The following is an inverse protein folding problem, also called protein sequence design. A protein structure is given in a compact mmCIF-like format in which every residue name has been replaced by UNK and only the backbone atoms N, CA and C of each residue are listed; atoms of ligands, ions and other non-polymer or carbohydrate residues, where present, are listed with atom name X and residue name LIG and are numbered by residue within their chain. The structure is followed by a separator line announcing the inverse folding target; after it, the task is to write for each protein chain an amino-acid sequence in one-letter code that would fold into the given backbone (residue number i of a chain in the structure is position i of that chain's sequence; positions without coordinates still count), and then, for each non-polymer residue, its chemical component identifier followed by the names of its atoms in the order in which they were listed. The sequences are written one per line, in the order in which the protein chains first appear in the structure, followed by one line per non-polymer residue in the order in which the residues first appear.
data_IF_178989245383
#
_entry.id   IF_178989245383
#
_cell.length_a   1.000
_cell.length_b   1.000
_cell.length_c   1.000
_cell.angle_alpha   90.00
_cell.angle_beta   90.00
_cell.angle_gamma   90.00
#
_symmetry.space_group_name_H-M   'P 1'
#
loop_
_entity.id
_entity.type
_entity.pdbx_description
1 polymer ?
#
# COMPACT_ATOMS: atom_id res chain seq x y z
N UNK A 1 -5.79 20.95 9.68
CA UNK A 1 -5.28 22.23 8.38
C UNK A 1 -6.28 22.03 7.08
N UNK A 2 -6.42 22.72 6.05
CA UNK A 2 -6.85 23.01 5.02
C UNK A 2 -6.33 21.42 4.20
N UNK A 3 -7.01 21.17 3.35
CA UNK A 3 -6.35 20.05 2.93
C UNK A 3 -5.91 20.69 1.42
N UNK A 4 -4.39 20.49 0.72
CA UNK A 4 -4.18 21.12 -0.24
C UNK A 4 -5.10 20.95 -1.64
N UNK A 5 -5.29 21.95 -2.41
CA UNK A 5 -5.92 22.10 -3.71
C UNK A 5 -5.27 21.68 -4.87
N UNK A 6 -5.13 20.94 -5.66
CA UNK A 6 -5.04 20.21 -6.97
C UNK A 6 -5.11 21.24 -7.78
N UNK A 7 -3.68 21.57 -8.33
CA UNK A 7 -3.15 22.24 -9.85
C UNK A 7 -4.49 22.09 -10.26
N UNK A 8 -5.07 20.37 -10.88
CA UNK A 8 -5.75 20.45 -11.80
C UNK A 8 -6.18 19.14 -11.09
N UNK A 9 -7.78 18.94 -11.22
CA UNK A 9 -8.89 17.72 -11.15
C UNK A 9 -9.51 17.51 -12.10
N UNK A 10 -9.61 16.10 -12.61
CA UNK A 10 -10.19 15.45 -14.03
C UNK A 10 -10.71 13.91 -13.21
N UNK A 11 -11.29 13.78 -14.78
CA UNK A 11 -11.83 12.02 -14.45
C UNK A 11 -11.54 11.36 -15.99
N UNK A 12 -10.83 10.66 -15.67
CA UNK A 12 -10.83 9.31 -17.30
C UNK A 12 -11.55 8.33 -16.47
N UNK A 13 -12.51 8.08 -17.47
CA UNK A 13 -13.69 7.20 -17.06
C UNK A 13 -13.96 7.25 -15.54
N UNK A 14 -13.72 5.99 -14.39
CA UNK A 14 -14.26 6.39 -13.35
C UNK A 14 -12.94 6.89 -12.13
N UNK A 15 -12.15 7.30 -13.14
CA UNK A 15 -10.50 7.17 -11.91
C UNK A 15 -10.62 9.13 -11.95
N UNK A 16 -10.50 9.23 -10.74
CA UNK A 16 -10.54 10.68 -10.18
C UNK A 16 -8.85 11.26 -10.33
N UNK A 17 -8.36 11.75 -10.97
CA UNK A 17 -7.08 12.35 -11.29
C UNK A 17 -6.66 13.50 -10.90
N UNK A 18 -5.57 13.93 -9.95
CA UNK A 18 -5.12 14.69 -9.39
C UNK A 18 -3.81 15.08 -9.50
N UNK A 19 -3.54 16.36 -10.20
CA UNK A 19 -2.18 16.93 -10.12
C UNK A 19 -1.80 17.81 -9.17
N UNK A 20 -0.90 17.64 -8.53
CA UNK A 20 -0.62 18.51 -7.27
C UNK A 20 1.50 18.93 -7.92
N UNK A 21 1.51 20.68 -7.13
CA UNK A 21 2.88 21.06 -7.95
C UNK A 21 4.04 20.01 -7.36
N UNK A 22 4.11 19.34 -5.84
CA UNK A 22 5.03 18.09 -5.73
C UNK A 22 4.89 17.31 -5.33
N UNK A 23 5.96 16.25 -4.78
CA UNK A 23 6.21 15.02 -4.64
C UNK A 23 5.77 14.81 -2.58
N UNK A 24 5.74 16.20 -2.21
CA UNK A 24 5.49 16.01 -0.83
C UNK A 24 4.28 16.61 -0.55
N UNK A 25 3.37 17.57 -1.43
CA UNK A 25 2.21 17.62 -1.19
C UNK A 25 1.28 16.21 -1.54
N UNK A 26 2.08 15.46 -2.84
CA UNK A 26 0.93 14.26 -2.73
C UNK A 26 1.04 13.71 -2.03
N UNK A 27 2.17 13.09 -1.08
CA UNK A 27 2.00 12.54 0.30
C UNK A 27 1.47 12.74 1.22
N UNK A 28 0.61 13.71 1.40
CA UNK A 28 0.32 14.74 2.03
C UNK A 28 -1.33 14.21 1.99
N UNK A 29 -1.70 14.37 0.32
CA UNK A 29 -3.14 14.11 0.01
C UNK A 29 -3.20 12.80 -0.30
N UNK A 30 -2.48 11.84 -0.36
CA UNK A 30 -2.40 10.74 -0.46
C UNK A 30 -2.80 9.92 1.13
N UNK A 31 -1.67 10.18 2.36
CA UNK A 31 -2.17 9.86 3.35
C UNK A 31 -3.19 10.68 4.21
N UNK A 32 -3.69 11.83 3.67
CA UNK A 32 -5.19 12.27 4.15
C UNK A 32 -6.41 11.23 3.76
N UNK A 33 -6.22 10.97 2.39
CA UNK A 33 -7.05 10.08 1.55
C UNK A 33 -7.68 8.73 2.35
N UNK A 34 -5.74 8.00 2.47
CA UNK A 34 -5.54 6.44 3.23
C UNK A 34 -6.51 6.81 4.61
N UNK A 35 -5.83 7.86 5.37
CA UNK A 35 -6.79 7.91 6.76
C UNK A 35 -8.06 7.60 7.23
N UNK A 36 -8.53 9.11 5.74
CA UNK A 36 -9.90 8.67 5.46
C UNK A 36 -10.52 7.73 5.23
N UNK A 37 -10.15 7.04 4.64
CA UNK A 37 -10.78 5.20 4.34
C UNK A 37 -10.36 4.38 5.20
N UNK A 38 -8.98 4.22 5.60
CA UNK A 38 -9.23 3.18 7.06
C UNK A 38 -9.69 3.58 8.27
N UNK A 39 -9.93 4.51 8.70
CA UNK A 39 -11.10 5.88 9.74
C UNK A 39 -12.64 5.23 9.49
N UNK A 40 -12.96 4.97 8.06
CA UNK A 40 -14.23 4.82 7.39
C UNK A 40 -14.74 3.33 7.92
N UNK A 41 -13.80 2.71 7.07
CA UNK A 41 -14.09 0.84 7.37
C UNK A 41 -13.67 0.50 8.78
N UNK A 42 -12.65 1.25 9.45
CA UNK A 42 -12.75 1.42 11.62
C UNK A 42 -13.81 1.28 11.77
N UNK A 43 -14.22 2.44 11.59
CA UNK A 43 -15.99 3.20 11.85
C UNK A 43 -16.95 2.20 11.64
N UNK A 44 -17.44 1.47 10.80
CA UNK A 44 -18.35 0.41 10.03
C UNK A 44 -18.29 -0.63 10.41
N UNK A 45 -16.94 -1.11 10.65
CA UNK A 45 -16.38 -2.65 11.04
C UNK A 45 -15.55 -3.01 12.03
N UNK A 46 -14.88 -2.19 12.79
CA UNK A 46 -14.32 -2.27 13.35
C UNK A 46 -12.41 -2.71 13.27
N UNK A 47 -12.52 -2.96 12.10
CA UNK A 47 -11.08 -3.36 11.29
C UNK A 47 -10.71 -2.94 10.06
N UNK A 48 -9.48 -2.63 9.06
CA UNK A 48 -9.45 -2.14 8.29
C UNK A 48 -8.02 -2.94 7.43
N UNK A 49 -8.51 -3.20 5.83
CA UNK A 49 -7.45 -4.10 5.06
C UNK A 49 -6.84 -3.20 4.41
N UNK A 50 -5.62 -2.85 4.39
CA UNK A 50 -4.80 -1.72 3.90
C UNK A 50 -3.30 -3.03 2.67
N UNK A 51 -3.32 -2.49 1.44
CA UNK A 51 -2.24 -3.35 0.54
C UNK A 51 -1.62 -1.50 0.63
N UNK A 52 0.00 -2.00 0.56
CA UNK A 52 1.16 -1.01 0.44
C UNK A 52 1.77 -1.38 -0.52
N UNK A 53 2.45 -0.89 -1.72
CA UNK A 53 3.48 -1.17 -2.35
C UNK A 53 4.70 -0.69 -2.31
N UNK A 54 5.64 -0.69 -3.00
CA UNK A 54 7.17 -0.45 -2.53
C UNK A 54 7.21 0.81 -4.01
N UNK A 55 8.61 1.26 -4.00
CA UNK A 55 8.32 2.28 -4.76
C UNK A 55 8.98 3.83 -4.19
N UNK A 56 9.63 4.73 -5.37
CA UNK A 56 10.71 5.74 -4.77
C UNK A 56 8.88 6.50 -4.46
N UNK A 57 7.92 6.32 -5.38
CA UNK A 57 6.92 7.37 -5.00
C UNK A 57 6.09 7.58 -3.98
N UNK A 58 6.46 6.55 -2.84
CA UNK A 58 5.80 5.95 -1.58
C UNK A 58 6.47 6.29 -0.54
N UNK A 59 7.74 7.54 -0.96
CA UNK A 59 8.88 7.72 0.22
C UNK A 59 8.23 9.02 1.16
N UNK A 60 7.29 9.79 0.46
CA UNK A 60 7.04 11.19 0.96
C UNK A 60 5.64 10.65 1.27
N UNK A 61 4.57 10.37 0.54
CA UNK A 61 3.69 9.41 1.10
C UNK A 61 3.67 8.70 3.32
N UNK A 62 4.65 7.51 3.01
CA UNK A 62 4.98 6.45 4.21
C UNK A 62 5.30 7.51 5.34
N UNK A 63 6.20 8.40 4.77
CA UNK A 63 6.25 9.78 5.53
C UNK A 63 5.22 10.50 6.27
N UNK A 64 4.68 10.53 5.34
CA UNK A 64 3.04 11.60 5.44
C UNK A 64 2.09 10.85 6.78
N UNK A 65 2.42 9.36 5.80
CA UNK A 65 1.23 8.81 6.64
C UNK A 65 1.61 7.91 8.27
N UNK A 66 2.65 7.97 8.29
CA UNK A 66 3.77 7.53 9.69
C UNK A 66 3.63 8.70 10.56
N UNK A 67 3.20 10.01 10.21
CA UNK A 67 2.70 11.18 11.09
C UNK A 67 1.59 11.51 11.34
N UNK A 68 0.90 10.41 10.87
CA UNK A 68 -0.95 10.93 11.26
C UNK A 68 -1.05 9.77 12.76
N UNK A 69 -1.78 10.43 13.41
CA UNK A 69 -2.09 10.45 14.74
C UNK A 69 -3.55 9.81 15.43
N UNK A 70 -4.29 9.75 13.83
CA UNK A 70 -5.94 9.66 14.23
C UNK A 70 -5.93 8.54 13.01
N UNK A 71 -5.10 7.87 13.47
CA UNK A 71 -5.27 6.33 12.28
C UNK A 71 -5.20 5.30 13.35
N UNK A 72 -5.93 4.08 14.07
CA UNK A 72 -5.90 3.20 14.81
C UNK A 72 -5.16 2.01 14.21
N UNK A 73 -4.10 2.22 14.53
CA UNK A 73 -3.09 0.87 13.29
C UNK A 73 -2.95 -0.19 13.63
N UNK A 74 -3.37 -0.69 15.08
CA UNK A 74 -3.72 -2.01 16.11
C UNK A 74 -5.38 -2.37 15.65
N UNK A 75 -6.18 -2.01 14.41
CA UNK A 75 -7.20 -2.23 13.91
C UNK A 75 -6.63 -2.58 12.14
N UNK A 76 -5.91 -2.33 12.10
CA UNK A 76 -5.37 -2.24 10.29
C UNK A 76 -4.80 -3.74 10.22
N UNK A 77 -4.95 -4.41 9.55
CA UNK A 77 -4.40 -5.40 9.10
C UNK A 77 -3.58 -5.25 7.60
N UNK A 78 -2.23 -5.16 7.30
CA UNK A 78 -1.73 -4.79 6.15
C UNK A 78 -1.57 -5.54 5.27
N UNK A 79 -1.43 -5.86 4.14
CA UNK A 79 -0.93 -6.93 3.26
C UNK A 79 0.07 -5.97 2.33
N UNK A 80 0.83 -7.28 1.70
CA UNK A 80 2.24 -6.70 0.76
C UNK A 80 1.62 -6.69 -0.82
N UNK A 81 1.96 -5.69 -1.74
CA UNK A 81 1.45 -6.01 -3.28
C UNK A 81 1.94 -7.60 -4.00
N UNK A 82 3.64 -7.55 -4.10
CA UNK A 82 4.28 -8.04 -4.80
C UNK A 82 5.75 -8.36 -4.06
N UNK A 83 6.53 -9.36 -4.45
CA UNK A 83 7.87 -10.05 -4.29
C UNK A 83 8.64 -10.83 -5.10
N UNK A 84 9.81 -10.54 -5.06
CA UNK A 84 10.94 -11.16 -5.91
C UNK A 84 10.53 -12.69 -5.81
N UNK A 85 10.61 -13.64 -6.55
CA UNK A 85 10.58 -14.98 -6.62
C UNK A 85 11.97 -15.93 -5.90
N UNK A 86 12.81 -16.48 -5.24
CA UNK A 86 13.43 -17.01 -4.66
C UNK A 86 14.53 -15.72 -3.80
N UNK A 87 13.80 -14.96 -3.31
CA UNK A 87 14.56 -13.79 -2.86
C UNK A 87 14.32 -13.94 -1.20
N UNK A 88 15.55 -14.16 -0.44
CA UNK A 88 15.34 -13.94 0.84
C UNK A 88 15.05 -12.79 1.54
N UNK A 89 13.97 -12.35 3.11
CA UNK A 89 13.55 -11.25 3.28
C UNK A 89 14.82 -10.14 4.10
N UNK A 90 15.81 -10.52 3.78
CA UNK A 90 16.94 -9.95 4.15
C UNK A 90 17.78 -8.89 3.10
N UNK A 91 17.61 -10.20 2.04
CA UNK A 91 18.10 -9.29 0.61
C UNK A 91 17.87 -7.88 0.69
N UNK A 92 19.12 -7.23 0.24
CA UNK A 92 18.77 -5.77 0.13
C UNK A 92 17.39 -5.37 -0.70
N UNK A 93 17.12 -6.01 -2.30
CA UNK A 93 16.43 -6.00 -2.88
C UNK A 93 15.06 -6.21 -2.42
N UNK A 94 14.56 -6.75 -1.66
CA UNK A 94 13.57 -7.53 -0.63
C UNK A 94 12.28 -6.41 -0.41
N UNK A 95 11.30 -6.43 -1.35
CA UNK A 95 10.34 -5.50 -0.83
C UNK A 95 9.72 -5.75 0.65
N UNK A 96 9.60 -6.96 0.99
CA UNK A 96 9.05 -7.19 2.76
C UNK A 96 10.20 -6.52 3.28
N UNK A 97 11.62 -6.44 2.93
CA UNK A 97 12.39 -5.59 3.74
C UNK A 97 12.23 -4.10 3.49
N UNK A 98 12.09 -3.75 2.66
CA UNK A 98 11.71 -2.30 2.02
C UNK A 98 10.46 -1.77 3.46
N UNK A 99 9.15 -2.36 3.28
CA UNK A 99 8.60 -1.94 3.55
C UNK A 99 8.10 -2.27 5.18
N UNK A 100 8.92 -3.21 5.34
CA UNK A 100 9.42 -3.39 7.35
C UNK A 100 10.38 -2.17 8.17
N UNK A 101 11.46 -1.94 7.26
CA UNK A 101 12.35 -0.63 7.54
C UNK A 101 11.46 0.39 7.63
N UNK A 102 10.56 0.86 6.87
CA UNK A 102 9.98 2.27 6.18
C UNK A 102 8.12 2.22 6.97
N UNK A 103 7.89 1.21 7.30
CA UNK A 103 6.33 1.35 7.78
C UNK A 103 6.20 0.38 8.78
N UNK A 104 6.29 -0.75 8.68
CA UNK A 104 5.51 -1.99 9.08
C UNK A 104 6.51 -1.90 10.94
N UNK A 105 7.68 -1.40 10.67
CA UNK A 105 8.35 -1.41 12.66
C UNK A 105 8.13 -0.33 13.13
N UNK A 106 7.11 0.70 12.12
CA UNK A 106 7.01 2.37 12.81
C UNK A 106 5.11 2.68 13.48
N UNK A 107 4.63 1.08 13.30
CA UNK A 107 3.00 1.20 13.92
C UNK A 107 3.01 0.14 14.13
N UNK A 108 1.88 -0.28 15.23
CA UNK A 108 1.31 -1.16 15.70
C UNK A 108 0.03 -1.96 15.14
N UNK A 109 0.74 -2.28 14.26
CA UNK A 109 -0.52 -3.31 13.11
C UNK A 109 -0.85 -4.10 14.01
N UNK A 110 -2.85 -4.57 13.32
CA UNK A 110 -3.29 -5.80 13.99
C UNK A 110 -2.57 -7.20 13.22
N UNK A 111 -1.80 -6.59 12.26
CA UNK A 111 -1.69 -8.44 11.57
C UNK A 111 -1.14 -7.58 10.31
N UNK A 112 0.52 -8.18 9.58
CA UNK A 112 1.37 -7.78 8.67
C UNK A 112 1.29 -9.22 7.79
N UNK A 113 0.51 -9.25 6.70
CA UNK A 113 0.99 -10.30 5.68
C UNK A 113 1.70 -10.34 4.71
N UNK A 114 3.04 -10.94 4.81
CA UNK A 114 4.06 -10.92 3.62
C UNK A 114 3.86 -11.66 2.77
N UNK A 115 4.41 -11.78 1.54
CA UNK A 115 4.51 -12.58 0.50
C UNK A 115 5.76 -13.17 0.96
N UNK A 116 5.77 -14.44 0.70
CA UNK A 116 6.95 -14.99 0.50
C UNK A 116 7.50 -15.60 -0.21
N UNK A 117 8.74 -14.75 -0.93
CA UNK A 117 9.36 -15.18 -1.63
C UNK A 117 10.02 -16.28 -1.95
N UNK A 118 10.48 -16.59 -1.21
CA UNK A 118 11.25 -17.36 -0.78
C UNK A 118 11.22 -18.95 -0.21
N UNK A 119 9.40 -19.13 -0.30
CA UNK A 119 9.05 -20.40 0.38
C UNK A 119 9.49 -21.49 -0.44
N UNK A 120 9.07 -22.45 0.05
CA UNK A 120 10.04 -23.90 -0.49
C UNK A 120 8.66 -24.59 -1.37
N UNK A 121 7.42 -23.90 -1.06
CA UNK A 121 6.49 -24.24 -2.19
C UNK A 121 6.01 -22.89 -2.49
N UNK A 122 6.16 -22.69 -3.75
CA UNK A 122 5.45 -21.41 -3.64
C UNK A 122 4.13 -21.34 -4.18
N UNK A 123 3.74 -22.75 -4.57
CA UNK A 123 2.07 -22.88 -4.87
C UNK A 123 1.03 -23.08 -3.48
N UNK A 124 1.79 -23.57 -2.72
CA UNK A 124 1.08 -23.31 -1.34
C UNK A 124 1.01 -22.01 -1.10
N UNK A 125 2.27 -21.10 -0.93
CA UNK A 125 2.24 -19.59 -0.62
C UNK A 125 1.46 -18.74 -1.24
N UNK A 126 1.05 -18.99 -2.75
CA UNK A 126 0.14 -18.29 -3.73
C UNK A 126 -1.55 -18.62 -3.03
N UNK A 127 -1.68 -20.29 -2.65
CA UNK A 127 -2.80 -20.29 -2.40
C UNK A 127 -3.40 -20.19 -1.13
N UNK A 128 -2.19 -20.12 0.25
CA UNK A 128 -2.03 -19.26 1.46
C UNK A 128 -2.34 -17.36 0.96
N UNK A 129 -1.41 -17.05 0.49
CA UNK A 129 -1.58 -15.18 0.39
C UNK A 129 -3.07 -14.97 -0.30
N UNK A 130 -3.74 -15.89 -1.52
CA UNK A 130 -4.74 -15.74 -2.05
C UNK A 130 -6.47 -16.19 -0.58
N UNK A 131 -6.01 -17.11 -0.11
CA UNK A 131 -6.99 -17.14 1.23
C UNK A 131 -6.98 -16.34 2.27
N UNK A 132 -6.14 -15.79 2.60
CA UNK A 132 -5.59 -14.51 3.54
C UNK A 132 -6.56 -13.15 2.63
N UNK A 133 -6.36 -12.73 1.08
CA UNK A 133 -6.94 -11.35 0.65
C UNK A 133 -8.62 -12.00 0.29
N UNK A 134 -8.93 -13.30 0.14
CA UNK A 134 -10.12 -13.21 -0.03
C UNK A 134 -11.25 -13.52 1.65
N UNK A 135 -10.41 -13.83 2.67
CA UNK A 135 -10.64 -13.48 3.91
C UNK A 135 -10.75 -12.04 4.35
N UNK A 136 -10.09 -10.98 3.74
CA UNK A 136 -10.00 -10.00 4.22
C UNK A 136 -10.18 -8.52 2.92
N UNK A 137 -11.16 -8.43 2.53
CA UNK A 137 -11.23 -7.84 1.42
C UNK A 137 -10.94 -6.47 1.52
N UNK A 138 -10.19 -5.78 0.77
CA UNK A 138 -9.04 -4.55 0.86
C UNK A 138 -9.85 -3.05 0.88
N UNK A 139 -9.78 -2.40 1.63
CA UNK A 139 -10.32 -0.95 2.09
C UNK A 139 -9.29 -0.34 0.78
N UNK A 140 -8.26 -0.31 0.80
CA UNK A 140 -7.50 0.63 0.21
C UNK A 140 -6.18 0.34 -0.13
N UNK A 141 -5.77 -0.03 -1.50
CA UNK A 141 -4.66 -0.31 -2.28
C UNK A 141 -3.55 1.06 -2.41
N UNK A 142 -2.14 1.32 -1.76
CA UNK A 142 -1.62 2.28 -2.36
C UNK A 142 -0.66 1.96 -2.79
N UNK A 143 -0.55 2.20 -4.25
CA UNK A 143 0.04 0.99 -5.75
C UNK A 143 0.87 2.23 -6.09
N UNK A 144 1.90 2.13 -6.94
CA UNK A 144 2.65 2.69 -7.51
C UNK A 144 2.29 2.09 -9.03
N UNK A 145 2.49 2.91 -10.22
CA UNK A 145 2.30 2.80 -11.86
C UNK A 145 3.80 2.81 -12.17
N UNK A 146 4.62 2.29 -12.98
CA UNK A 146 5.59 2.24 -13.38
C UNK A 146 5.64 2.95 -14.57
N UNK A 147 6.83 3.74 -15.16
CA UNK A 147 6.79 4.44 -16.19
C UNK A 147 6.46 3.84 -17.58
N UNK A 148 6.46 2.18 -18.03
CA UNK A 148 5.35 1.45 -18.83
C UNK A 148 4.18 1.22 -18.87
N UNK A 149 3.51 1.92 -17.62
CA UNK A 149 2.43 1.65 -16.86
C UNK A 149 1.88 0.14 -16.17
N UNK A 150 3.22 -0.97 -15.54
CA UNK A 150 3.06 -1.75 -14.81
C UNK A 150 2.39 -1.01 -13.96
N UNK A 151 1.68 -1.94 -12.84
CA UNK A 151 0.90 -2.32 -11.60
C UNK A 151 1.28 -3.56 -11.22
N UNK A 152 2.96 -3.51 -9.76
CA UNK A 152 3.32 -4.91 -9.56
C UNK A 152 4.25 -5.38 -10.91
N UNK A 153 4.15 -6.70 -10.84
CA UNK A 153 4.76 -7.23 -11.91
C UNK A 153 4.12 -7.49 -12.84
N UNK A 154 2.62 -6.73 -13.38
CA UNK A 154 1.84 -6.75 -14.92
C UNK A 154 2.05 -5.93 -15.79
N UNK A 155 3.00 -5.99 -16.52
CA UNK A 155 3.56 -5.09 -17.53
C UNK A 155 2.65 -5.10 -18.97
N UNK A 156 2.40 -3.67 -19.23
CA UNK A 156 1.18 -4.12 -20.73
C UNK A 156 2.01 -4.66 -21.47
N UNK A 157 1.34 -5.73 -22.66
CA UNK A 157 -0.55 -5.72 -22.28
C UNK A 157 -0.31 -7.04 -21.03
N UNK A 158 -0.70 -6.86 -19.96
CA UNK A 158 -0.30 -7.91 -19.46
C UNK A 158 -1.86 -8.85 -19.71
N UNK A 159 -1.85 -9.82 -19.50
CA UNK A 159 -2.47 -11.40 -20.15
C UNK A 159 -4.34 -11.02 -19.02
#
# INVERSE_FOLDING_TARGET
MTPPIPQAQYFVDDVNVQIYPDKETIGQVAAEFVAVELNAAIGERGTANLVVATGASQYEFLAALLARTDIEWNRVTAFHLDEYLGIAPDHPASFRRFLHERFFQHVELKAVHLLQGDAPDIQAEIARYSALLAAHPVDVACIGIGENGHLAFNDPPAD
#
